data_IF_548219715940
#
_entry.id   IF_548219715940
#
_cell.length_a   1.000
_cell.length_b   1.000
_cell.length_c   1.000
_cell.angle_alpha   90.00
_cell.angle_beta   90.00
_cell.angle_gamma   90.00
#
_symmetry.space_group_name_H-M   'P 1'
#
loop_
_entity.id
_entity.type
_entity.pdbx_description
1 polymer ?
#
# COMPACT_ATOMS: atom_id res chain seq x y z
N UNK A 1 -4.42 -28.25 7.13
CA UNK A 1 -4.36 -27.16 8.43
C UNK A 1 -5.03 -26.77 9.03
N UNK A 2 -5.43 -26.99 9.98
CA UNK A 2 -6.48 -26.08 10.97
C UNK A 2 -6.09 -24.96 11.58
N UNK A 3 -7.33 -24.52 12.15
CA UNK A 3 -6.87 -22.85 12.94
C UNK A 3 -6.80 -23.17 14.10
N UNK A 4 -6.66 -24.29 14.63
CA UNK A 4 -5.67 -24.42 15.98
C UNK A 4 -4.46 -24.67 16.12
N UNK A 5 -4.51 -24.96 14.95
CA UNK A 5 -2.40 -25.69 14.57
C UNK A 5 -1.69 -24.92 13.99
N UNK A 6 -2.20 -23.62 13.31
CA UNK A 6 -1.81 -22.36 12.96
C UNK A 6 -1.55 -21.50 13.94
N UNK A 7 -2.55 -21.75 15.16
CA UNK A 7 -2.45 -21.09 16.53
C UNK A 7 -1.27 -21.05 17.28
N UNK A 8 -1.23 -22.62 17.19
CA UNK A 8 0.04 -22.97 17.99
C UNK A 8 1.24 -22.69 17.54
N UNK A 9 2.02 -23.28 16.43
CA UNK A 9 2.95 -22.17 15.62
C UNK A 9 2.97 -21.17 15.85
N UNK A 10 1.83 -19.96 15.82
CA UNK A 10 1.77 -18.39 16.21
C UNK A 10 2.82 -18.17 17.64
N UNK A 11 2.22 -19.11 18.64
CA UNK A 11 2.49 -18.59 20.20
C UNK A 11 3.86 -19.35 20.14
N UNK A 12 4.01 -20.74 19.70
CA UNK A 12 5.04 -20.79 20.01
C UNK A 12 6.48 -20.39 19.28
N UNK A 13 6.19 -19.73 17.99
CA UNK A 13 7.32 -18.32 17.85
C UNK A 13 7.24 -17.30 17.91
N UNK A 14 5.90 -16.89 18.45
CA UNK A 14 5.77 -15.16 19.24
C UNK A 14 5.70 -15.32 20.58
N UNK A 15 6.19 -16.84 21.48
CA UNK A 15 6.07 -16.74 22.89
C UNK A 15 7.65 -15.73 23.08
N UNK A 16 7.42 -14.79 23.76
CA UNK A 16 8.64 -13.96 24.34
C UNK A 16 7.75 -13.11 25.90
N UNK A 17 9.04 -13.64 26.50
CA UNK A 17 8.74 -12.87 28.00
C UNK A 17 8.03 -10.95 27.72
N UNK A 18 8.16 -10.58 27.05
CA UNK A 18 8.03 -9.13 27.05
C UNK A 18 6.57 -9.27 26.12
N UNK A 19 5.84 -9.80 25.89
CA UNK A 19 4.63 -10.31 24.92
C UNK A 19 3.34 -10.88 25.47
N UNK A 20 2.41 -10.79 25.73
CA UNK A 20 1.24 -10.87 26.36
C UNK A 20 0.26 -11.59 24.92
N UNK A 21 0.19 -12.90 24.54
CA UNK A 21 -0.69 -13.24 23.50
C UNK A 21 -2.04 -13.73 24.07
N UNK A 22 -3.12 -13.53 23.72
CA UNK A 22 -4.56 -13.73 23.90
C UNK A 22 -5.49 -14.06 22.66
N UNK A 23 -6.28 -15.48 23.01
CA UNK A 23 -6.62 -15.67 21.45
C UNK A 23 -8.77 -15.36 21.58
N UNK A 24 -8.90 -14.49 20.87
CA UNK A 24 -10.42 -14.73 20.69
C UNK A 24 -10.76 -16.03 20.18
N UNK A 25 -11.77 -16.98 20.47
CA UNK A 25 -12.46 -17.73 19.98
C UNK A 25 -13.39 -17.59 19.46
N UNK A 26 -14.08 -16.60 19.16
CA UNK A 26 -15.34 -16.11 18.71
C UNK A 26 -14.97 -15.73 17.30
N UNK A 27 -13.71 -14.57 17.40
CA UNK A 27 -13.31 -14.30 16.03
C UNK A 27 -12.54 -15.07 15.44
N UNK A 28 -11.77 -16.03 15.99
CA UNK A 28 -10.52 -16.83 15.58
C UNK A 28 -9.51 -15.72 15.50
N UNK A 29 -9.20 -14.79 16.77
CA UNK A 29 -8.08 -14.06 16.29
C UNK A 29 -7.04 -14.34 17.75
N UNK A 30 -5.54 -14.07 16.82
CA UNK A 30 -4.58 -13.83 18.00
C UNK A 30 -4.72 -12.53 18.28
N UNK A 31 -4.62 -11.87 19.46
CA UNK A 31 -3.76 -10.86 19.84
C UNK A 31 -2.01 -10.78 20.36
N UNK A 32 -1.56 -9.84 19.92
CA UNK A 32 0.03 -10.27 20.85
C UNK A 32 0.28 -8.53 21.03
N UNK A 33 0.69 -8.68 22.30
CA UNK A 33 0.20 -7.25 22.81
C UNK A 33 1.88 -6.84 24.07
N UNK A 34 2.64 -5.91 23.61
CA UNK A 34 3.60 -5.48 24.57
C UNK A 34 3.21 -5.66 25.49
N UNK A 35 4.19 -5.79 27.08
CA UNK A 35 3.22 -5.57 28.65
C UNK A 35 3.45 -4.17 28.76
N UNK A 36 4.91 -3.31 28.56
CA UNK A 36 5.41 -1.88 29.08
C UNK A 36 4.07 -1.01 27.67
N UNK A 37 4.37 -1.29 27.11
CA UNK A 37 3.54 -0.18 25.77
C UNK A 37 2.34 -0.44 25.57
N UNK A 38 1.51 -1.59 26.16
CA UNK A 38 0.40 -1.57 25.70
C UNK A 38 -0.08 -1.71 24.20
N UNK A 39 0.75 -1.92 23.36
CA UNK A 39 0.48 -1.75 22.04
C UNK A 39 0.86 -2.88 21.43
N UNK A 40 0.35 -3.10 20.50
CA UNK A 40 0.15 -5.01 19.78
C UNK A 40 -0.77 -5.04 18.44
N UNK A 41 -0.90 -6.13 18.12
CA UNK A 41 -1.08 -6.68 16.70
C UNK A 41 -2.27 -7.55 16.70
N UNK A 42 -3.16 -7.59 16.24
CA UNK A 42 -4.29 -8.53 16.10
C UNK A 42 -4.10 -9.62 14.64
N UNK A 43 -3.82 -10.69 14.77
CA UNK A 43 -3.63 -11.60 13.56
C UNK A 43 -5.16 -12.07 13.14
N UNK A 44 -6.03 -12.26 12.06
CA UNK A 44 -7.02 -13.07 11.81
C UNK A 44 -7.04 -14.30 11.20
N UNK A 45 -7.35 -15.35 12.31
CA UNK A 45 -6.42 -16.94 11.59
C UNK A 45 -7.31 -17.49 10.50
N UNK A 46 -8.16 -16.59 10.59
CA UNK A 46 -9.21 -17.60 9.14
C UNK A 46 -8.86 -16.88 7.62
N UNK A 47 -8.24 -15.80 7.83
CA UNK A 47 -7.71 -14.85 6.36
C UNK A 47 -6.02 -15.73 6.48
N UNK A 48 -5.48 -15.81 7.64
CA UNK A 48 -3.85 -16.43 7.84
C UNK A 48 -3.79 -18.29 7.19
N UNK A 49 -5.45 -18.77 7.73
CA UNK A 49 -5.42 -20.40 7.11
C UNK A 49 -5.89 -20.34 5.75
N UNK A 50 -6.71 -19.80 4.91
CA UNK A 50 -6.58 -19.48 3.41
C UNK A 50 -5.53 -19.55 2.37
N UNK A 51 -4.36 -18.23 3.20
CA UNK A 51 -2.79 -18.16 2.77
C UNK A 51 -2.23 -19.39 2.93
N UNK A 52 -2.10 -20.41 4.22
CA UNK A 52 -1.55 -21.40 4.32
C UNK A 52 -1.18 -22.09 3.64
N UNK A 53 -2.99 -22.50 3.20
CA UNK A 53 -3.77 -23.90 2.24
C UNK A 53 -2.79 -23.44 0.83
N UNK A 54 -2.24 -22.01 0.35
CA UNK A 54 -1.75 -21.72 -0.97
C UNK A 54 -0.15 -21.50 -0.98
N UNK A 55 0.27 -20.91 0.65
CA UNK A 55 1.88 -20.94 0.49
C UNK A 55 2.73 -22.31 1.43
N UNK A 56 1.69 -22.83 2.22
CA UNK A 56 2.25 -23.65 2.96
C UNK A 56 3.09 -23.14 4.47
N UNK A 57 3.87 -23.30 4.80
CA UNK A 57 4.60 -22.79 6.24
C UNK A 57 5.02 -21.49 6.11
N UNK A 58 5.84 -21.42 4.73
CA UNK A 58 5.92 -20.21 4.36
C UNK A 58 5.04 -18.52 4.91
N UNK A 59 3.59 -18.90 4.67
CA UNK A 59 2.76 -18.32 5.19
C UNK A 59 2.66 -17.68 6.45
N UNK A 60 2.87 -18.78 7.47
CA UNK A 60 3.55 -18.75 8.95
C UNK A 60 4.98 -17.67 9.25
N UNK A 61 5.84 -18.48 8.51
CA UNK A 61 6.97 -17.52 8.83
C UNK A 61 6.90 -16.03 8.43
N UNK A 62 6.13 -15.69 7.11
CA UNK A 62 5.82 -14.29 6.60
C UNK A 62 4.97 -13.42 7.90
N UNK A 63 3.82 -13.68 8.54
CA UNK A 63 3.21 -14.08 9.46
C UNK A 63 4.07 -13.21 10.89
N UNK A 64 4.98 -14.43 11.20
CA UNK A 64 5.55 -14.33 12.53
C UNK A 64 6.97 -12.92 12.38
N UNK A 65 7.74 -13.05 10.70
CA UNK A 65 8.41 -11.86 10.55
C UNK A 65 7.16 -10.70 10.61
N UNK A 66 6.48 -10.28 10.26
CA UNK A 66 5.79 -8.77 10.40
C UNK A 66 5.17 -8.71 11.51
N UNK A 67 4.83 -9.64 12.82
CA UNK A 67 4.81 -9.13 13.97
C UNK A 67 5.81 -8.95 14.52
N UNK A 68 7.13 -9.81 14.28
CA UNK A 68 8.11 -9.07 14.82
C UNK A 68 8.85 -7.83 14.51
N UNK A 69 8.51 -7.73 13.24
CA UNK A 69 8.93 -6.45 12.41
C UNK A 69 8.48 -5.06 13.37
N UNK A 70 6.32 -5.21 13.07
CA UNK A 70 5.45 -4.53 13.81
C UNK A 70 5.62 -4.39 15.61
N UNK A 71 6.20 -4.99 15.56
CA UNK A 71 6.46 -5.06 17.35
C UNK A 71 7.47 -4.28 17.81
N UNK A 72 8.60 -4.64 17.22
CA UNK A 72 9.88 -3.47 17.53
C UNK A 72 9.76 -2.38 16.70
N UNK A 73 8.70 -1.55 15.98
CA UNK A 73 8.09 -0.68 15.91
C UNK A 73 7.36 -0.19 16.78
N UNK A 74 6.87 -0.61 17.36
CA UNK A 74 6.40 0.13 18.81
C UNK A 74 7.41 0.83 19.49
N UNK A 75 8.35 -0.15 20.10
CA UNK A 75 9.36 -0.03 20.90
C UNK A 75 10.22 1.42 20.53
N UNK A 76 10.78 1.56 19.34
CA UNK A 76 11.16 2.74 18.53
C UNK A 76 10.29 3.84 18.22
N UNK A 77 10.42 4.70 19.52
CA UNK A 77 9.52 6.05 18.93
C UNK A 77 10.28 6.52 18.39
N UNK A 78 9.69 6.41 17.06
CA UNK A 78 10.20 7.47 15.70
C UNK A 78 10.66 8.34 15.54
N UNK A 79 11.66 9.19 15.60
CA UNK A 79 11.99 10.44 15.66
C UNK A 79 12.08 10.69 13.84
N UNK A 80 10.86 11.54 13.82
CA UNK A 80 10.88 12.20 12.18
C UNK A 80 12.96 12.84 12.22
N UNK A 81 13.25 14.35 13.41
CA UNK A 81 14.27 14.44 12.98
C UNK A 81 15.32 12.67 13.08
N UNK A 82 16.39 13.38 12.00
CA UNK A 82 17.29 12.66 12.26
C UNK A 82 16.89 11.40 10.99
N UNK A 83 15.27 11.05 10.33
CA UNK A 83 15.28 10.09 9.57
C UNK A 83 14.32 10.74 8.42
N UNK A 84 14.92 12.29 7.79
CA UNK A 84 14.29 12.68 7.01
C UNK A 84 14.47 12.53 5.78
N UNK A 85 15.44 11.53 5.37
CA UNK A 85 15.42 10.75 4.12
C UNK A 85 14.83 9.23 4.23
N UNK A 86 13.98 8.67 4.95
CA UNK A 86 13.26 7.95 5.21
C UNK A 86 11.88 8.26 5.12
N UNK A 87 11.22 9.69 4.57
CA UNK A 87 9.91 10.27 5.00
C UNK A 87 9.46 10.33 3.62
N UNK A 88 8.59 9.30 3.27
CA UNK A 88 8.22 9.12 2.15
C UNK A 88 6.62 9.44 1.79
N UNK A 89 5.77 9.90 0.88
CA UNK A 89 4.87 10.02 0.56
C UNK A 89 3.76 8.40 0.65
N UNK A 90 2.77 8.21 0.82
CA UNK A 90 1.93 6.93 0.76
C UNK A 90 0.34 7.29 0.32
N UNK A 91 0.09 6.81 -1.20
CA UNK A 91 -1.36 6.47 -1.82
C UNK A 91 -2.11 5.91 -1.11
N UNK A 92 -3.57 6.22 -0.81
CA UNK A 92 -4.65 5.37 0.35
C UNK A 92 -5.73 5.85 -0.47
N UNK A 93 -6.72 4.88 -0.28
CA UNK A 93 -8.31 5.22 -0.82
C UNK A 93 -8.99 6.21 0.18
N UNK A 94 -9.82 7.13 -0.33
CA UNK A 94 -10.09 7.64 0.36
C UNK A 94 -10.65 7.53 1.50
N UNK A 95 -11.71 6.20 1.92
CA UNK A 95 -11.94 5.20 2.95
C UNK A 95 -11.10 4.65 3.66
N UNK A 96 -9.92 5.25 4.37
CA UNK A 96 -8.99 5.01 4.57
C UNK A 96 -8.73 5.97 5.55
N UNK A 97 -8.63 5.58 6.96
CA UNK A 97 -9.21 6.25 8.32
C UNK A 97 -8.37 7.51 8.39
N UNK A 98 -8.50 8.19 8.81
CA UNK A 98 -8.02 9.64 9.19
C UNK A 98 -7.24 9.84 10.41
N UNK A 99 -7.46 8.84 11.17
CA UNK A 99 -6.86 8.32 12.50
C UNK A 99 -6.17 7.47 12.43
N UNK A 100 -4.90 7.13 13.54
CA UNK A 100 -4.19 6.25 13.68
C UNK A 100 -5.38 5.52 14.88
N UNK A 101 -4.56 4.07 15.32
CA UNK A 101 -5.28 3.43 16.54
C UNK A 101 -5.14 4.10 17.73
N UNK A 102 -4.85 4.75 18.05
CA UNK A 102 -4.68 5.92 19.18
C UNK A 102 -5.38 7.54 19.79
N UNK A 103 -5.84 7.36 18.06
CA UNK A 103 -6.78 8.39 17.80
C UNK A 103 -6.21 9.79 17.47
N UNK A 104 -5.24 9.62 17.14
CA UNK A 104 -4.61 10.67 16.90
C UNK A 104 -4.67 11.29 14.96
N UNK A 105 -4.54 12.30 14.54
CA UNK A 105 -5.05 12.86 13.08
C UNK A 105 -3.82 12.28 12.39
N UNK A 106 -3.85 11.81 11.72
CA UNK A 106 -2.83 11.28 10.46
C UNK A 106 -2.27 12.82 9.31
N UNK A 107 -1.12 12.60 9.75
CA UNK A 107 -1.11 13.94 8.41
C UNK A 107 -0.93 13.14 7.26
N UNK A 108 -2.08 13.64 6.16
CA UNK A 108 -2.55 13.27 4.90
C UNK A 108 -3.39 14.83 4.26
N UNK A 109 -3.23 15.18 2.88
CA UNK A 109 -3.61 15.64 1.81
C UNK A 109 -4.98 15.09 1.05
N UNK A 110 -5.56 15.69 1.02
CA UNK A 110 -6.53 15.16 -0.47
C UNK A 110 -5.78 15.34 -2.00
N UNK A 111 -6.14 14.12 -2.80
CA UNK A 111 -5.58 14.25 -4.29
C UNK A 111 -6.05 14.10 -5.13
N UNK A 112 -7.31 12.80 -5.28
CA UNK A 112 -8.43 12.41 -5.97
C UNK A 112 -9.55 12.46 -5.42
N UNK A 113 -10.61 12.40 -6.17
CA UNK A 113 -11.76 11.22 -5.67
C UNK A 113 -11.60 10.06 -5.33
N UNK A 114 -10.59 9.10 -5.43
CA UNK A 114 -9.83 8.05 -5.21
C UNK A 114 -9.09 7.78 -4.29
N UNK A 115 -8.30 9.14 -3.95
CA UNK A 115 -7.39 8.78 -3.53
C UNK A 115 -6.95 9.98 -2.44
N UNK A 116 -6.06 9.43 -1.46
CA UNK A 116 -5.47 10.41 -0.39
C UNK A 116 -4.23 10.00 -0.44
N UNK A 117 -3.35 11.18 -0.34
CA UNK A 117 -1.63 11.15 -0.20
C UNK A 117 -1.35 11.50 1.33
N UNK A 118 -0.80 10.19 2.17
CA UNK A 118 -0.57 10.37 3.72
C UNK A 118 0.91 10.53 3.53
N UNK A 119 1.39 10.34 4.67
CA UNK A 119 3.05 10.44 5.16
C UNK A 119 3.61 9.11 6.05
N UNK A 120 4.72 8.67 5.58
CA UNK A 120 4.94 7.67 6.35
C UNK A 120 6.72 7.96 6.60
N UNK A 121 6.98 7.44 7.55
CA UNK A 121 8.53 7.35 8.26
C UNK A 121 8.76 5.66 7.44
N UNK A 122 9.81 5.48 6.93
CA UNK A 122 10.48 4.32 6.46
C UNK A 122 11.24 3.61 7.91
N UNK A 123 10.82 2.00 7.76
CA UNK A 123 11.67 1.50 8.89
C UNK A 123 12.20 0.44 8.55
N UNK A 124 12.21 0.11 7.03
CA UNK A 124 12.87 -0.70 6.28
C UNK A 124 12.17 -1.53 6.02
N UNK A 125 11.84 -3.07 6.79
CA UNK A 125 10.38 -4.12 6.30
C UNK A 125 9.17 -3.54 6.54
N UNK A 126 9.34 -2.60 7.34
CA UNK A 126 8.03 -1.82 7.10
C UNK A 126 8.13 0.04 7.30
N UNK A 127 6.80 0.90 7.41
CA UNK A 127 6.47 2.16 7.41
C UNK A 127 5.73 2.48 8.34
N UNK A 128 5.70 3.64 9.77
CA UNK A 128 4.67 3.62 10.30
C UNK A 128 4.24 5.49 9.54
N UNK A 129 2.83 5.49 9.56
CA UNK A 129 2.21 6.57 8.64
C UNK A 129 2.40 7.78 10.06
N UNK A 130 3.00 9.11 10.08
CA UNK A 130 2.81 10.43 10.26
C UNK A 130 1.42 11.05 10.77
N UNK A 131 1.68 11.34 12.13
CA UNK A 131 0.65 12.18 12.50
C UNK A 131 0.47 13.93 13.04
N UNK A 132 -0.20 14.51 13.08
CA UNK A 132 -0.17 15.80 13.79
C UNK A 132 0.63 16.27 15.20
N UNK A 133 0.37 15.15 15.76
CA UNK A 133 0.98 15.43 16.82
C UNK A 133 2.43 14.79 17.78
N UNK A 134 3.17 14.30 16.47
CA UNK A 134 3.85 13.64 16.30
C UNK A 134 5.04 14.80 15.61
N UNK A 135 4.13 15.50 15.02
CA UNK A 135 4.88 16.96 13.85
C UNK A 135 5.27 17.99 14.89
N UNK A 136 4.34 17.85 15.92
CA UNK A 136 4.06 19.08 16.80
C UNK A 136 5.16 19.40 18.23
N UNK A 137 4.97 17.71 18.51
CA UNK A 137 6.25 17.52 19.63
C UNK A 137 8.08 17.57 18.59
N UNK A 138 7.87 17.60 17.24
CA UNK A 138 9.36 17.37 17.28
C UNK A 138 9.68 18.87 16.35
N UNK A 139 8.69 19.64 16.17
CA UNK A 139 8.66 21.05 16.18
C UNK A 139 8.93 21.29 14.48
N UNK A 140 8.25 19.97 14.09
CA UNK A 140 8.30 20.07 12.20
C UNK A 140 6.75 20.62 11.50
N UNK A 141 7.04 21.27 10.49
CA UNK A 141 5.68 21.54 10.08
C UNK A 141 5.25 20.88 9.21
N UNK A 142 3.67 20.06 8.75
CA UNK A 142 3.27 19.98 7.88
C UNK A 142 3.49 19.93 6.39
N UNK A 143 4.54 20.99 6.03
CA UNK A 143 5.28 21.86 4.68
C UNK A 143 6.49 20.84 4.42
N UNK A 144 7.06 21.12 5.75
CA UNK A 144 8.54 20.59 5.56
C UNK A 144 8.05 19.17 5.20
N UNK A 145 7.51 17.93 5.60
CA UNK A 145 7.11 17.03 6.26
C UNK A 145 7.21 16.63 4.13
N UNK A 146 6.14 17.34 3.61
CA UNK A 146 5.19 17.15 2.17
C UNK A 146 6.68 17.26 1.32
N UNK A 147 7.32 18.19 1.51
CA UNK A 147 8.37 18.87 0.61
C UNK A 147 9.25 17.65 0.67
N UNK A 148 9.64 17.26 1.80
CA UNK A 148 10.74 15.69 1.95
C UNK A 148 10.47 14.66 1.10
N UNK A 149 9.21 14.30 1.32
CA UNK A 149 8.73 13.26 1.32
C UNK A 149 8.30 13.16 -0.33
N UNK A 150 7.93 14.04 -0.80
CA UNK A 150 8.29 13.81 -2.36
C UNK A 150 9.16 14.42 -2.96
N UNK A 151 10.28 14.75 -2.33
CA UNK A 151 12.11 14.60 -2.52
C UNK A 151 12.35 13.31 -2.29
N UNK A 152 12.34 12.58 -1.44
CA UNK A 152 12.71 11.26 -1.71
C UNK A 152 11.73 10.50 -2.30
N UNK A 153 10.66 10.37 -2.44
CA UNK A 153 9.93 9.82 -3.49
C UNK A 153 10.07 9.81 -4.88
N UNK A 154 10.88 10.85 -5.37
CA UNK A 154 11.99 11.09 -6.87
C UNK A 154 13.11 10.71 -6.69
N UNK A 155 13.72 9.82 -5.72
CA UNK A 155 14.63 9.20 -5.58
C UNK A 155 14.73 7.71 -5.69
N UNK A 156 13.33 7.30 -6.14
CA UNK A 156 13.52 5.84 -5.71
C UNK A 156 13.22 5.67 -7.09
N UNK A 157 13.77 4.57 -7.73
CA UNK A 157 13.76 3.55 -8.66
C UNK A 157 12.58 3.43 -9.84
N UNK A 158 12.76 3.22 -10.90
CA UNK A 158 11.35 3.19 -12.07
C UNK A 158 11.25 1.92 -12.70
N UNK A 159 11.51 0.94 -12.20
CA UNK A 159 11.63 0.21 -13.17
C UNK A 159 10.33 -0.77 -13.69
N UNK A 160 10.24 0.28 -14.69
CA UNK A 160 8.87 0.01 -15.77
C UNK A 160 9.33 -1.11 -16.38
N UNK A 161 8.52 -2.30 -16.47
CA UNK A 161 7.96 -3.73 -17.04
C UNK A 161 7.09 -3.40 -17.93
N UNK A 162 7.26 -3.04 -19.53
CA UNK A 162 6.29 -3.06 -20.84
C UNK A 162 5.88 -4.59 -21.18
N UNK A 163 4.37 -4.35 -21.76
CA UNK A 163 3.79 -5.72 -22.38
C UNK A 163 2.82 -4.85 -23.27
N UNK A 164 2.45 -5.73 -24.12
CA UNK A 164 1.51 -5.40 -25.29
C UNK A 164 0.46 -6.50 -25.42
N UNK A 165 -1.02 -5.55 -25.50
CA UNK A 165 -1.92 -6.25 -25.39
C UNK A 165 -3.18 -5.79 -26.39
N UNK A 166 -3.80 -6.68 -27.21
CA UNK A 166 -4.48 -6.05 -28.22
C UNK A 166 -4.19 -4.36 -28.84
N UNK A 167 -2.66 -4.13 -29.22
CA UNK A 167 -1.99 -3.28 -30.21
C UNK A 167 -1.88 -2.22 -28.65
N UNK A 168 -2.14 -1.98 -27.56
CA UNK A 168 -2.24 -0.91 -26.43
C UNK A 168 -1.34 -1.39 -25.83
N UNK A 169 -0.26 -0.44 -25.13
CA UNK A 169 1.42 -0.98 -24.23
C UNK A 169 0.83 -0.48 -22.81
N UNK A 170 1.28 -1.74 -22.43
CA UNK A 170 1.03 -1.67 -20.82
C UNK A 170 2.51 -1.45 -20.23
N UNK A 171 2.70 -0.42 -19.05
CA UNK A 171 4.25 -0.29 -18.36
C UNK A 171 3.35 -0.26 -17.07
N UNK A 172 4.29 -1.39 -16.43
CA UNK A 172 3.98 -1.83 -15.00
C UNK A 172 5.47 -1.54 -13.91
N UNK A 173 5.11 -0.70 -12.63
CA UNK A 173 5.64 -0.98 -11.89
C UNK A 173 5.32 -1.53 -10.59
N UNK A 174 6.10 -2.32 -10.43
CA UNK A 174 6.10 -3.63 -9.14
C UNK A 174 7.09 -3.93 -8.34
N UNK A 175 7.91 -2.96 -8.06
CA UNK A 175 9.06 -2.85 -7.28
C UNK A 175 8.97 -3.69 -6.16
N UNK A 176 7.72 -4.19 -5.27
CA UNK A 176 6.96 -4.38 -3.98
C UNK A 176 7.73 -3.83 -2.86
N UNK A 177 8.32 -2.05 -3.43
CA UNK A 177 9.23 -1.68 -1.95
C UNK A 177 7.87 -1.19 -1.03
N UNK A 178 7.02 -1.08 -1.30
CA UNK A 178 5.64 -0.75 -0.82
C UNK A 178 5.70 1.36 -1.26
N UNK A 179 6.65 1.61 -2.29
CA UNK A 179 5.95 2.55 -3.11
C UNK A 179 5.77 2.99 -4.05
N UNK A 180 5.35 1.88 -4.56
CA UNK A 180 5.42 1.63 -6.26
C UNK A 180 3.83 2.29 -6.47
N UNK A 181 2.50 2.17 -5.96
CA UNK A 181 1.58 3.20 -6.35
C UNK A 181 2.08 4.52 -5.90
N UNK A 182 2.64 4.88 -4.91
CA UNK A 182 3.18 6.52 -4.35
C UNK A 182 3.64 6.95 -5.59
N UNK A 183 4.48 6.57 -6.64
CA UNK A 183 5.06 7.28 -7.68
C UNK A 183 3.99 7.51 -8.38
N UNK A 184 2.56 7.36 -8.45
CA UNK A 184 1.89 8.28 -9.50
C UNK A 184 1.60 9.61 -9.08
N UNK A 185 2.39 10.38 -7.95
CA UNK A 185 2.67 11.17 -7.09
C UNK A 185 3.97 12.40 -7.92
N UNK A 186 4.91 11.32 -8.86
CA UNK A 186 5.95 12.32 -9.47
C UNK A 186 5.75 12.23 -10.70
N UNK A 187 4.84 13.76 -10.69
CA UNK A 187 4.83 14.35 -11.43
C UNK A 187 5.47 14.30 -13.04
N UNK A 188 6.83 14.48 -12.66
CA UNK A 188 8.27 14.56 -13.56
C UNK A 188 7.88 12.90 -14.71
N UNK A 189 7.73 11.74 -13.83
CA UNK A 189 7.21 10.47 -14.53
C UNK A 189 6.30 10.71 -15.31
N UNK A 190 4.88 11.40 -14.54
CA UNK A 190 3.54 11.43 -15.04
C UNK A 190 3.61 11.57 -16.88
N UNK A 191 4.55 13.01 -16.63
CA UNK A 191 4.97 13.82 -18.04
C UNK A 191 5.67 13.13 -18.88
N UNK A 192 6.65 12.76 -18.38
CA UNK A 192 7.93 12.02 -19.29
C UNK A 192 6.67 10.33 -19.62
N UNK A 193 5.72 9.93 -18.93
CA UNK A 193 5.33 8.68 -19.76
C UNK A 193 3.90 9.44 -20.72
N UNK A 194 3.51 10.79 -20.39
CA UNK A 194 2.46 11.29 -21.01
C UNK A 194 2.78 11.97 -22.71
N UNK A 195 4.31 11.86 -22.51
CA UNK A 195 4.95 12.33 -24.25
C UNK A 195 5.46 10.92 -24.97
N UNK A 196 5.21 9.77 -24.16
CA UNK A 196 5.90 8.84 -24.50
C UNK A 196 4.59 8.26 -25.25
N UNK A 197 3.37 8.43 -24.42
CA UNK A 197 2.75 7.10 -25.15
C UNK A 197 1.79 8.06 -26.40
N UNK A 198 1.59 6.83 -27.83
CA UNK A 198 0.93 7.03 -28.89
C UNK A 198 -0.24 7.56 -28.94
N UNK A 199 -1.15 7.06 -27.99
CA UNK A 199 -2.84 7.15 -27.70
C UNK A 199 -2.89 7.97 -26.50
N UNK A 200 -4.04 7.67 -25.56
CA UNK A 200 -4.11 8.35 -24.61
C UNK A 200 -3.43 7.89 -22.98
N UNK A 201 -2.95 8.42 -22.23
CA UNK A 201 -1.93 7.79 -21.13
C UNK A 201 -3.36 7.43 -20.30
N UNK A 202 -3.61 6.35 -19.74
CA UNK A 202 -4.44 6.05 -18.67
C UNK A 202 -3.51 5.33 -17.11
N UNK A 203 -3.89 5.81 -15.86
CA UNK A 203 -3.06 5.14 -15.22
C UNK A 203 -3.81 4.38 -13.82
N UNK A 204 -3.56 3.36 -13.60
CA UNK A 204 -3.94 2.94 -12.46
C UNK A 204 -3.18 2.61 -11.25
N UNK A 205 -3.52 2.63 -10.20
CA UNK A 205 -2.88 2.28 -8.78
C UNK A 205 -3.89 1.32 -7.80
N UNK A 206 -3.58 0.42 -8.33
CA UNK A 206 -4.77 -0.60 -7.91
C UNK A 206 -4.84 -1.13 -6.36
N UNK A 207 -2.99 -1.39 -6.05
CA UNK A 207 -2.46 -1.41 -4.32
C UNK A 207 -1.80 -0.80 -4.27
N UNK A 208 -0.85 -0.53 -3.09
CA UNK A 208 0.29 -0.23 -2.89
C UNK A 208 1.28 -0.54 -3.42
N UNK A 209 2.08 -2.15 -3.68
CA UNK A 209 2.91 -2.17 -4.90
C UNK A 209 2.56 -2.39 -6.35
N UNK A 210 1.53 -1.72 -6.63
CA UNK A 210 1.39 -1.40 -8.38
C UNK A 210 1.16 -0.53 -8.81
N UNK A 211 1.59 0.14 -9.52
CA UNK A 211 1.68 1.26 -10.42
C UNK A 211 1.72 0.35 -12.23
N UNK A 212 0.33 0.82 -12.68
CA UNK A 212 0.28 0.46 -14.15
C UNK A 212 0.31 2.01 -15.04
N UNK A 213 1.09 2.12 -16.04
CA UNK A 213 0.79 3.24 -17.37
C UNK A 213 0.20 2.72 -18.38
N UNK A 214 -0.85 3.21 -18.86
CA UNK A 214 -1.55 2.11 -19.98
C UNK A 214 -1.39 3.50 -21.47
N UNK A 215 -0.81 2.71 -22.75
CA UNK A 215 -0.79 3.68 -23.80
C UNK A 215 -2.01 3.05 -24.56
N UNK A 216 -3.53 3.71 -24.74
CA UNK A 216 -4.50 3.27 -25.37
C UNK A 216 -4.64 3.84 -26.71
N UNK A 217 -4.16 2.99 -27.41
CA UNK A 217 -4.62 3.26 -29.03
C UNK A 217 -6.03 2.66 -29.46
N UNK A 218 -6.35 2.43 -28.73
CA UNK A 218 -7.42 1.67 -29.14
C UNK A 218 -9.21 1.06 -27.84
N UNK A 219 -9.93 0.93 -28.39
CA UNK A 219 -11.42 1.01 -27.52
C UNK A 219 -11.34 -0.62 -26.40
N UNK A 220 -10.42 -1.65 -27.15
CA UNK A 220 -10.07 -2.23 -26.43
C UNK A 220 -9.39 -2.66 -25.01
N UNK A 221 -7.61 -1.24 -25.14
CA UNK A 221 -6.86 -1.00 -24.37
C UNK A 221 -7.96 -0.58 -22.92
N UNK A 222 -8.98 0.41 -22.58
CA UNK A 222 -9.55 0.25 -21.94
C UNK A 222 -10.12 -0.86 -21.04
N UNK A 223 -10.40 -1.76 -21.99
CA UNK A 223 -10.88 -3.36 -21.14
C UNK A 223 -10.38 -4.06 -20.92
N UNK A 224 -9.11 -3.76 -21.23
CA UNK A 224 -7.71 -4.37 -21.12
C UNK A 224 -7.34 -3.95 -19.25
N UNK A 225 -7.35 -3.03 -19.39
CA UNK A 225 -6.81 -1.93 -18.10
C UNK A 225 -7.67 -1.96 -17.02
N UNK A 226 -9.06 -2.25 -17.49
CA UNK A 226 -10.30 -2.09 -16.61
C UNK A 226 -10.63 -3.79 -15.65
N UNK A 227 -9.89 -4.92 -16.26
CA UNK A 227 -9.68 -6.00 -16.33
C UNK A 227 -8.09 -6.44 -15.03
N UNK A 228 -7.14 -5.83 -15.66
CA UNK A 228 -6.13 -5.93 -15.17
C UNK A 228 -5.80 -5.41 -13.98
N UNK A 229 -6.27 -3.89 -13.77
CA UNK A 229 -6.79 -2.97 -12.69
C UNK A 229 -7.32 -3.97 -11.37
N UNK A 230 -8.51 -4.21 -11.64
CA UNK A 230 -9.41 -5.30 -10.88
C UNK A 230 -9.00 -6.24 -10.41
N UNK A 231 -8.18 -7.22 -11.25
CA UNK A 231 -7.34 -8.63 -11.02
C UNK A 231 -6.11 -8.37 -9.77
N UNK A 232 -5.33 -6.90 -9.89
CA UNK A 232 -4.20 -6.14 -8.94
C UNK A 232 -5.20 -5.88 -7.43
N UNK A 233 -6.13 -4.93 -8.11
CA UNK A 233 -6.71 -4.79 -6.63
C UNK A 233 -7.86 -5.62 -6.21
N UNK A 234 -7.78 -6.73 -6.28
CA UNK A 234 -8.37 -8.26 -5.94
C UNK A 234 -6.98 -8.70 -4.76
N UNK A 235 -6.10 -8.68 -5.31
CA UNK A 235 -4.95 -9.20 -5.19
C UNK A 235 -4.03 -8.61 -4.10
N UNK A 236 -3.95 -7.64 -3.69
CA UNK A 236 -3.27 -6.51 -2.77
C UNK A 236 -3.25 -6.63 -1.38
N UNK A 237 -2.42 -6.54 -0.85
CA UNK A 237 -2.74 -6.13 0.86
C UNK A 237 -2.70 -5.03 1.14
N UNK A 238 -2.95 -4.28 0.75
CA UNK A 238 -3.43 -2.57 0.54
C UNK A 238 -3.32 -1.92 -0.09
N UNK A 239 -5.14 -2.60 -0.70
CA UNK A 239 -6.24 -2.18 -1.88
C UNK A 239 -6.36 -0.72 -2.04
N UNK A 240 -6.21 0.15 -3.12
CA UNK A 240 -6.18 1.61 -3.32
C UNK A 240 -7.67 2.04 -4.22
N UNK A 241 -7.74 1.47 -5.18
CA UNK A 241 -8.67 1.49 -6.10
C UNK A 241 -9.01 1.08 -7.38
N UNK A 242 -10.26 0.66 -7.62
CA UNK A 242 -10.23 -0.20 -8.93
C UNK A 242 -10.32 0.40 -9.97
N UNK A 243 -10.69 1.65 -10.01
CA UNK A 243 -10.96 2.90 -10.78
C UNK A 243 -9.44 3.30 -11.83
N UNK A 244 -8.98 3.10 -12.92
CA UNK A 244 -8.25 3.55 -13.69
C UNK A 244 -8.24 5.38 -13.56
N UNK A 245 -7.51 6.16 -13.89
CA UNK A 245 -7.21 7.48 -14.11
C UNK A 245 -6.89 7.72 -15.56
N UNK A 246 -7.71 8.36 -16.32
CA UNK A 246 -7.00 9.61 -17.29
C UNK A 246 -5.88 10.32 -16.97
N UNK A 247 -4.72 10.68 -17.64
CA UNK A 247 -3.94 11.77 -17.11
C UNK A 247 -4.11 12.72 -18.22
N UNK A 248 -4.53 13.97 -18.28
CA UNK A 248 -4.91 15.02 -18.65
C UNK A 248 -4.35 16.38 -18.16
N UNK A 249 -3.11 17.45 -19.04
CA UNK A 249 -3.27 18.82 -18.36
C UNK A 249 -2.38 18.60 -17.02
N UNK A 250 -1.62 17.73 -16.60
CA UNK A 250 -1.45 17.48 -15.12
C UNK A 250 -2.31 16.38 -13.81
N UNK A 251 -3.47 16.54 -14.37
CA UNK A 251 -4.54 15.96 -13.79
C UNK A 251 -5.24 14.51 -13.79
N UNK A 252 -5.78 13.86 -12.75
CA UNK A 252 -5.66 12.55 -12.45
C UNK A 252 -7.35 11.92 -12.58
N UNK A 253 -7.87 11.94 -13.42
CA UNK A 253 -9.34 12.13 -13.64
C UNK A 253 -10.12 10.47 -13.54
N UNK A 254 -10.03 10.26 -12.18
CA UNK A 254 -10.86 8.49 -11.94
C UNK A 254 -12.15 8.59 -13.30
N UNK A 255 -11.73 7.19 -14.06
CA UNK A 255 -12.54 6.65 -14.83
C UNK A 255 -13.16 5.56 -14.48
N UNK A 256 -14.81 5.62 -15.20
CA UNK A 256 -15.57 3.98 -15.10
C UNK A 256 -15.19 3.91 -16.59
N UNK A 257 -14.52 2.54 -16.43
CA UNK A 257 -14.37 1.48 -17.94
C UNK A 257 -15.64 0.77 -17.97
N UNK A 258 -16.34 1.25 -19.05
CA UNK A 258 -17.85 -0.10 -18.52
C UNK A 258 -17.31 -1.13 -19.38
N UNK A 259 -17.00 -2.19 -19.25
CA UNK A 259 -16.46 -3.09 -20.17
C UNK A 259 -17.49 -3.82 -20.80
N UNK A 260 -17.30 -3.78 -22.47
CA UNK A 260 -18.39 -4.03 -23.33
C UNK A 260 -18.61 -5.42 -23.60
N UNK A 261 -18.40 -6.08 -22.97
CA UNK A 261 -18.62 -7.57 -24.02
C UNK A 261 -20.05 -8.23 -23.25
N UNK A 262 -20.62 -8.42 -24.24
CA UNK A 262 -21.57 -9.72 -24.56
C UNK A 262 -20.91 -10.47 -25.49
N UNK A 263 -20.76 -11.76 -25.51
CA UNK A 263 -19.90 -12.75 -26.76
C UNK A 263 -20.45 -12.28 -27.95
N UNK A 264 -19.59 -11.86 -29.12
CA UNK A 264 -20.66 -12.36 -30.37
C UNK A 264 -19.76 -13.38 -30.35
N UNK A 265 -20.81 -14.37 -30.83
CA UNK A 265 -20.53 -15.35 -31.23
C UNK A 265 -19.78 -16.31 -32.89
#
# INVERSE_FOLDING_TARGET
MEVREIRKQLEEKLNRPEWTLSYDHKEAKLRIEDKELKKGMTIALKPLLAKVERLGDRAISEMVHYVQTGMAAFKKQTTIKGNEKRIFPVIRATSFPEENRDGHRLLFDEHTAETRVYYSLDLGDSYTLLHEQQLSREEMSAKEIREMALFNLRSLSEPLKADKVAGNTFYFLNSNDGYDASRILNESLLEKMSQKVEGQLAVAAPHQDVLIFADIVNERGYDVLAQVTMQFYAQGRIPITALPFLYENGELEPTFILAQRKPKE
#
